data_IF_189911379366
#
_entry.id   IF_189911379366
#
_cell.length_a   1.000
_cell.length_b   1.000
_cell.length_c   1.000
_cell.angle_alpha   90.00
_cell.angle_beta   90.00
_cell.angle_gamma   90.00
#
_symmetry.space_group_name_H-M   'P 1'
#
loop_
_entity.id
_entity.type
_entity.pdbx_description
1 polymer ?
#
# COMPACT_ATOMS: atom_id res chain seq x y z
N UNK A 1 23.77 2.90 -17.13
CA UNK A 1 23.41 2.06 -17.80
C UNK A 1 23.20 0.89 -16.89
N UNK A 2 21.76 1.02 -16.33
CA UNK A 2 21.62 0.61 -15.10
C UNK A 2 20.68 -0.98 -15.93
N UNK A 3 21.64 -1.71 -15.27
CA UNK A 3 20.87 -3.08 -15.53
C UNK A 3 20.06 -3.29 -14.63
N UNK A 4 19.00 -4.13 -15.42
CA UNK A 4 17.17 -4.42 -14.63
C UNK A 4 18.27 -5.81 -13.88
N UNK A 5 17.49 -5.93 -12.54
CA UNK A 5 18.42 -7.08 -12.06
C UNK A 5 19.53 -6.59 -11.18
N UNK A 6 20.16 -5.34 -10.83
CA UNK A 6 21.44 -4.85 -10.58
C UNK A 6 21.62 -3.59 -10.35
N UNK A 7 22.93 -3.34 -9.39
CA UNK A 7 23.19 -2.13 -9.02
C UNK A 7 21.84 -1.32 -7.96
N UNK A 8 21.93 -0.16 -8.43
CA UNK A 8 20.77 0.52 -7.83
C UNK A 8 19.02 0.05 -7.37
N UNK A 9 19.06 -1.12 -7.50
CA UNK A 9 18.16 -1.80 -7.30
C UNK A 9 17.92 -2.00 -6.12
N UNK A 10 19.13 -2.66 -5.58
CA UNK A 10 19.22 -3.09 -4.18
C UNK A 10 19.36 -2.08 -3.06
N UNK A 11 19.78 -0.55 -3.55
CA UNK A 11 19.64 0.60 -2.69
C UNK A 11 17.99 0.66 -2.65
N UNK A 12 17.27 0.28 -3.63
CA UNK A 12 15.82 0.65 -3.54
C UNK A 12 14.98 0.30 -2.18
N UNK A 13 15.66 -1.49 -2.89
CA UNK A 13 15.01 -2.81 -1.66
C UNK A 13 15.53 -2.30 -0.56
N UNK A 14 16.82 -1.68 0.00
CA UNK A 14 17.19 -1.23 1.58
C UNK A 14 16.45 -0.41 1.57
N UNK A 15 16.16 0.82 0.84
CA UNK A 15 15.09 1.94 1.89
C UNK A 15 13.64 1.45 1.93
N UNK A 16 13.24 0.63 0.63
CA UNK A 16 12.08 -0.32 0.82
C UNK A 16 12.05 -1.09 2.16
N UNK A 17 12.99 -1.31 2.29
CA UNK A 17 13.00 -2.50 3.86
C UNK A 17 13.05 -1.38 4.96
N UNK A 18 13.47 -0.58 5.00
CA UNK A 18 13.74 0.27 6.05
C UNK A 18 12.45 1.47 6.53
N UNK A 19 11.47 1.53 5.50
CA UNK A 19 10.32 2.06 4.89
C UNK A 19 9.09 1.58 6.08
N UNK A 20 9.36 -0.09 5.43
CA UNK A 20 8.53 -0.99 5.90
C UNK A 20 8.73 -1.55 6.85
N UNK A 21 9.96 -1.49 7.65
CA UNK A 21 10.59 -1.96 8.97
C UNK A 21 9.45 -0.93 10.16
N UNK A 22 10.34 0.96 9.54
CA UNK A 22 9.32 1.83 10.42
C UNK A 22 7.77 1.88 10.19
N UNK A 23 7.25 1.73 9.03
CA UNK A 23 5.53 1.69 8.75
C UNK A 23 5.06 1.04 8.98
N UNK A 24 5.11 -0.25 9.17
CA UNK A 24 4.42 -1.90 9.27
C UNK A 24 4.40 -2.26 10.68
N UNK A 25 6.14 -1.93 10.95
CA UNK A 25 6.80 -2.44 12.03
C UNK A 25 5.76 -1.71 13.50
N UNK A 26 5.30 -0.61 13.49
CA UNK A 26 4.72 0.28 13.97
C UNK A 26 2.88 -0.40 14.30
N UNK A 27 3.08 -0.75 12.57
CA UNK A 27 1.52 -0.24 12.18
C UNK A 27 0.88 -1.77 12.99
N UNK A 28 1.53 -3.15 13.48
CA UNK A 28 1.34 -4.32 13.72
C UNK A 28 1.54 -4.44 15.37
N UNK A 29 2.44 -3.23 15.68
CA UNK A 29 2.58 -3.39 17.55
C UNK A 29 0.81 -2.86 17.97
N UNK A 30 0.07 -1.93 16.84
CA UNK A 30 -0.94 -1.59 17.58
C UNK A 30 -1.98 -2.65 18.23
N UNK A 31 -1.79 -3.75 18.40
CA UNK A 31 -2.78 -4.59 18.98
C UNK A 31 -1.92 -5.03 20.66
N UNK A 32 -0.81 -4.49 21.07
CA UNK A 32 -0.80 -4.17 22.32
C UNK A 32 -0.89 -3.06 23.10
N UNK A 33 -1.38 -1.84 21.99
CA UNK A 33 -1.96 -0.37 22.32
C UNK A 33 -3.22 -0.77 22.66
N UNK A 34 -3.42 -1.81 21.96
CA UNK A 34 -5.59 -2.45 21.97
C UNK A 34 -6.11 -3.23 23.02
N UNK A 35 -5.33 -3.51 24.15
CA UNK A 35 -4.99 -4.22 25.38
C UNK A 35 -5.73 -2.96 26.09
N UNK A 36 -4.69 -2.15 26.09
CA UNK A 36 -4.74 -0.46 27.38
C UNK A 36 -5.88 0.16 27.03
N UNK A 37 -6.26 0.27 25.41
CA UNK A 37 -7.52 0.94 25.19
C UNK A 37 -8.50 0.27 25.38
N UNK A 38 -8.47 -1.14 25.73
CA UNK A 38 -9.80 -1.99 26.56
C UNK A 38 -10.00 -1.86 27.81
N UNK A 39 -8.72 -1.53 28.38
CA UNK A 39 -8.43 -0.79 29.89
C UNK A 39 -8.63 0.19 30.30
N UNK A 40 -8.32 0.94 29.79
CA UNK A 40 -9.10 2.86 29.73
C UNK A 40 -10.69 3.17 29.56
N UNK A 41 -10.61 2.38 28.64
CA UNK A 41 -12.20 2.80 27.97
C UNK A 41 -13.28 1.78 28.42
N UNK A 42 -12.88 0.45 28.75
CA UNK A 42 -13.79 0.01 28.74
C UNK A 42 -15.33 -0.51 28.27
N UNK A 43 -14.90 -0.25 26.73
CA UNK A 43 -15.69 -1.00 25.96
C UNK A 43 -15.46 -1.87 25.15
N UNK A 44 -16.85 -2.60 24.73
CA UNK A 44 -16.43 -3.51 23.98
C UNK A 44 -15.60 -4.41 22.88
N UNK A 45 -14.94 -4.79 22.77
CA UNK A 45 -14.12 -5.45 22.00
C UNK A 45 -14.11 -4.70 20.53
N UNK A 46 -15.39 -5.42 19.85
CA UNK A 46 -15.59 -4.40 18.69
C UNK A 46 -15.99 -3.18 18.81
N UNK A 47 -15.87 -2.09 19.88
CA UNK A 47 -15.83 -0.84 19.75
C UNK A 47 -14.66 -0.37 19.61
N UNK A 48 -13.59 -0.66 20.40
CA UNK A 48 -12.25 -0.76 20.63
C UNK A 48 -11.38 -0.85 19.40
N UNK A 49 -12.05 -2.32 18.49
CA UNK A 49 -11.07 -2.58 17.47
C UNK A 49 -11.30 -1.30 16.15
N UNK A 50 -12.47 -0.64 16.60
CA UNK A 50 -12.22 0.89 15.29
C UNK A 50 -11.05 1.37 15.47
N UNK A 51 -10.30 1.56 16.35
CA UNK A 51 -9.05 2.53 16.65
C UNK A 51 -8.16 1.83 15.77
N UNK A 52 -7.81 0.37 16.32
CA UNK A 52 -6.78 -0.49 15.10
C UNK A 52 -7.10 -0.57 13.81
N UNK A 53 -8.49 -0.39 13.51
CA UNK A 53 -8.75 -0.42 12.04
C UNK A 53 -8.72 0.26 11.15
N UNK A 54 -8.73 1.36 11.84
CA UNK A 54 -8.30 3.04 11.07
C UNK A 54 -7.34 3.59 10.54
N UNK A 55 -6.30 3.33 11.11
CA UNK A 55 -4.70 3.38 10.57
C UNK A 55 -4.75 2.28 9.56
N UNK A 56 -4.76 1.51 9.40
CA UNK A 56 -4.12 0.27 8.35
C UNK A 56 -5.35 0.05 7.22
N UNK A 57 -6.68 0.39 7.42
CA UNK A 57 -7.56 0.74 6.98
C UNK A 57 -7.06 2.12 6.24
N UNK A 58 -7.05 3.38 6.54
CA UNK A 58 -6.89 4.99 6.23
C UNK A 58 -5.30 3.87 4.99
N UNK A 59 -4.46 3.95 5.75
CA UNK A 59 -2.99 3.31 4.85
C UNK A 59 -3.33 2.93 3.59
N UNK A 60 -4.41 1.72 3.50
CA UNK A 60 -4.85 1.23 2.26
C UNK A 60 -5.76 1.90 1.64
N UNK A 61 -6.50 2.52 1.83
CA UNK A 61 -7.88 3.13 1.05
C UNK A 61 -7.04 4.64 0.28
N UNK A 62 -7.12 5.25 1.75
CA UNK A 62 -6.27 6.76 0.87
C UNK A 62 -5.06 6.60 0.43
N UNK A 63 -4.99 6.77 -0.96
CA UNK A 63 -3.36 7.20 -1.65
C UNK A 63 -2.88 8.30 -1.32
N UNK A 64 -3.30 9.30 -0.87
CA UNK A 64 -2.88 10.31 -0.70
C UNK A 64 -1.93 10.69 0.91
N UNK A 65 -0.49 10.34 0.65
CA UNK A 65 -0.16 10.28 1.64
C UNK A 65 0.90 9.06 2.13
N UNK A 66 0.10 8.35 3.07
CA UNK A 66 0.71 6.80 3.34
C UNK A 66 0.44 5.53 2.68
N UNK A 67 -0.63 5.45 2.20
CA UNK A 67 -0.71 4.75 0.89
C UNK A 67 0.17 4.48 -0.08
N UNK A 68 0.05 5.73 -0.18
CA UNK A 68 1.58 6.46 -1.06
C UNK A 68 2.74 5.70 -1.21
N UNK A 69 3.25 5.55 0.36
CA UNK A 69 4.32 5.09 0.36
C UNK A 69 4.26 3.21 0.30
N UNK A 70 3.56 2.42 0.71
CA UNK A 70 3.36 1.28 0.85
C UNK A 70 3.11 1.22 -1.20
N UNK A 71 2.46 1.44 -1.51
CA UNK A 71 2.14 1.12 -2.84
C UNK A 71 3.55 1.76 -4.13
N UNK A 72 4.13 2.51 -3.95
CA UNK A 72 5.53 3.36 -4.35
C UNK A 72 6.24 2.24 -4.24
N UNK A 73 6.58 1.92 -2.98
CA UNK A 73 7.55 0.94 -2.28
C UNK A 73 7.61 -0.07 -3.11
N UNK A 74 6.38 -1.28 -3.33
CA UNK A 74 6.34 -2.11 -4.50
C UNK A 74 6.30 -1.90 -5.53
N UNK A 75 6.29 -0.87 -6.13
CA UNK A 75 5.97 -0.73 -7.81
C UNK A 75 7.46 -0.25 -8.10
N UNK A 76 8.37 0.56 -7.43
CA UNK A 76 9.85 0.94 -7.97
C UNK A 76 10.22 -0.59 -7.48
N UNK A 77 10.18 -0.94 -6.47
CA UNK A 77 10.52 -2.80 -6.30
C UNK A 77 10.86 -3.53 -7.69
N UNK A 78 9.53 -3.84 -8.42
CA UNK A 78 8.65 -4.34 -9.08
C UNK A 78 9.49 -3.71 -10.69
N UNK A 79 9.67 -2.44 -10.32
CA UNK A 79 10.18 -2.29 -12.35
C UNK A 79 11.68 -2.17 -12.05
N UNK A 80 12.78 -2.22 -10.79
CA UNK A 80 13.57 -2.82 -11.05
C UNK A 80 14.00 -3.91 -11.18
N UNK A 81 13.40 -4.99 -10.72
CA UNK A 81 14.33 -6.45 -10.97
C UNK A 81 12.60 -7.33 -12.03
N UNK A 82 13.43 -8.25 -12.83
CA UNK A 82 12.08 -9.46 -13.92
C UNK A 82 12.77 -10.29 -13.10
N UNK A 83 13.46 -10.84 -13.51
CA UNK A 83 14.30 -11.88 -13.08
C UNK A 83 14.40 -12.99 -11.37
N UNK A 84 14.60 -11.39 -10.24
CA UNK A 84 14.45 -11.91 -8.99
C UNK A 84 13.37 -11.16 -8.44
N UNK A 85 12.35 -10.46 -9.20
CA UNK A 85 11.28 -9.96 -8.71
C UNK A 85 10.44 -10.44 -7.29
N UNK A 86 10.15 -12.11 -7.27
CA UNK A 86 9.92 -12.41 -5.75
C UNK A 86 10.52 -12.67 -4.80
N UNK A 87 11.92 -12.72 -4.99
CA UNK A 87 12.81 -12.42 -3.66
C UNK A 87 13.05 -11.11 -3.55
N UNK A 88 13.23 -10.13 -4.58
CA UNK A 88 13.10 -8.35 -4.17
C UNK A 88 12.38 -8.13 -3.44
N UNK A 89 10.88 -8.27 -3.72
CA UNK A 89 9.99 -8.10 -3.14
C UNK A 89 10.23 -8.60 -1.44
N UNK A 90 10.09 -9.89 -1.55
CA UNK A 90 10.21 -10.60 -0.06
C UNK A 90 11.42 -10.51 1.15
N UNK A 91 12.46 -9.65 0.30
CA UNK A 91 13.58 -8.73 1.10
C UNK A 91 12.44 -7.70 1.25
N UNK A 92 12.38 -6.94 0.74
CA UNK A 92 11.71 -5.34 0.99
C UNK A 92 10.88 -5.49 1.93
N UNK A 93 9.86 -6.21 1.82
CA UNK A 93 8.54 -6.52 2.62
C UNK A 93 9.06 -7.37 3.68
N UNK A 94 9.96 -7.82 3.97
CA UNK A 94 10.79 -8.30 5.27
C UNK A 94 10.70 -7.72 6.51
N UNK A 95 10.77 -6.50 5.99
CA UNK A 95 11.03 -5.16 6.96
C UNK A 95 9.95 -5.23 7.71
N UNK A 96 8.86 -5.32 7.91
CA UNK A 96 7.96 -5.55 8.62
C UNK A 96 7.79 -6.35 9.72
N UNK A 97 8.48 -7.75 9.79
CA UNK A 97 8.98 -8.36 10.55
C UNK A 97 9.24 -8.42 11.12
N UNK A 98 10.74 -7.46 11.28
CA UNK A 98 11.40 -6.76 11.74
C UNK A 98 11.18 -6.11 12.40
N UNK A 99 10.86 -5.13 12.03
CA UNK A 99 9.95 -3.76 12.75
C UNK A 99 8.80 -4.20 13.96
N UNK A 100 8.14 -5.42 13.85
CA UNK A 100 7.55 -5.94 14.85
C UNK A 100 8.46 -7.03 15.64
N UNK A 101 9.05 -7.45 15.32
CA UNK A 101 10.09 -7.91 16.34
C UNK A 101 11.05 -7.33 17.29
N UNK A 102 11.36 -6.04 16.54
CA UNK A 102 11.74 -4.76 17.27
C UNK A 102 10.74 -3.91 18.44
N UNK A 103 9.56 -3.51 17.48
CA UNK A 103 8.99 -2.68 18.53
C UNK A 103 7.87 -3.52 19.17
N UNK A 104 7.26 -4.50 18.96
CA UNK A 104 6.56 -5.27 20.34
C UNK A 104 6.85 -5.09 21.62
N UNK A 105 8.38 -5.38 21.68
CA UNK A 105 8.67 -5.41 23.05
C UNK A 105 9.12 -4.43 23.70
N UNK A 106 9.49 -3.37 22.79
CA UNK A 106 10.01 -1.64 23.04
C UNK A 106 8.51 -1.19 23.23
N UNK A 107 7.36 -1.23 22.65
CA UNK A 107 5.99 -0.62 22.48
C UNK A 107 5.36 -1.43 24.39
N UNK A 108 5.80 -2.10 24.53
CA UNK A 108 5.70 -2.83 25.78
C UNK A 108 6.37 -1.89 26.73
N UNK A 109 7.43 -1.58 26.68
CA UNK A 109 8.25 -1.00 27.36
C UNK A 109 8.19 0.23 27.40
N UNK A 110 7.44 0.80 26.54
CA UNK A 110 7.33 2.46 26.57
C UNK A 110 5.78 2.72 27.53
N UNK A 111 4.80 1.73 27.23
CA UNK A 111 4.07 1.88 28.02
C UNK A 111 3.74 1.56 28.80
N UNK A 112 4.78 0.61 30.20
CA UNK A 112 4.96 0.70 31.07
C UNK A 112 5.63 2.32 31.56
N UNK A 113 6.58 2.80 31.35
CA UNK A 113 7.27 4.24 31.46
C UNK A 113 6.28 5.64 31.50
N UNK A 114 6.12 5.46 29.76
CA UNK A 114 5.12 6.75 29.51
C UNK A 114 3.81 6.95 29.15
N UNK A 115 2.58 5.74 29.34
CA UNK A 115 1.60 5.45 28.98
C UNK A 115 1.41 5.20 27.72
N UNK A 116 0.39 4.89 27.47
CA UNK A 116 -0.08 4.91 26.00
C UNK A 116 -0.46 6.11 25.38
N UNK A 117 -0.41 7.25 25.54
CA UNK A 117 -0.26 8.66 25.15
C UNK A 117 1.18 8.89 24.86
N UNK A 118 1.84 8.79 25.44
CA UNK A 118 3.70 9.21 25.22
C UNK A 118 4.28 8.12 24.35
N UNK A 119 3.37 6.69 24.39
CA UNK A 119 3.92 5.64 23.53
C UNK A 119 3.92 6.18 21.79
N UNK A 120 2.29 6.20 22.01
CA UNK A 120 1.61 6.97 20.38
C UNK A 120 2.47 8.19 20.17
N UNK A 121 2.98 8.99 20.72
CA UNK A 121 3.73 10.18 20.40
C UNK A 121 5.55 9.98 20.02
N UNK A 122 5.94 8.88 20.65
CA UNK A 122 7.20 8.16 20.19
C UNK A 122 7.12 7.67 19.04
N UNK A 123 6.06 6.92 18.69
CA UNK A 123 5.57 5.83 17.53
C UNK A 123 5.67 6.85 16.67
N UNK A 124 4.82 8.18 16.75
CA UNK A 124 5.09 9.20 15.51
C UNK A 124 6.38 9.36 15.14
N UNK A 125 7.12 9.92 16.38
CA UNK A 125 8.73 10.03 16.04
C UNK A 125 9.32 9.42 15.16
N UNK A 126 9.21 7.57 15.64
CA UNK A 126 9.94 7.20 14.41
C UNK A 126 9.37 7.06 13.33
N UNK A 127 8.15 6.96 12.84
CA UNK A 127 7.31 6.96 11.54
C UNK A 127 7.92 8.50 10.93
N UNK A 128 8.08 9.67 11.54
CA UNK A 128 8.82 10.45 10.96
C UNK A 128 9.85 10.02 9.95
N UNK A 129 11.05 9.37 10.28
CA UNK A 129 12.39 8.98 9.96
C UNK A 129 11.78 8.53 8.43
N UNK A 130 10.93 8.15 8.07
CA UNK A 130 10.24 7.73 6.52
C UNK A 130 11.00 8.85 5.52
N UNK A 131 11.01 10.04 5.92
CA UNK A 131 11.57 11.16 5.11
C UNK A 131 12.37 11.17 4.44
N UNK A 132 13.44 10.50 5.08
CA UNK A 132 15.06 10.32 5.19
C UNK A 132 15.23 8.64 3.84
N UNK A 133 13.94 7.90 3.97
CA UNK A 133 14.20 6.81 3.28
C UNK A 133 13.94 6.96 2.07
N UNK A 134 12.23 7.94 1.95
CA UNK A 134 11.81 8.37 1.09
C UNK A 134 12.64 9.01 0.04
N UNK A 135 13.84 9.64 -0.07
CA UNK A 135 14.44 10.45 -0.39
C UNK A 135 15.68 9.33 -1.49
N UNK A 136 15.05 8.50 -1.29
CA UNK A 136 15.87 7.48 -2.28
C UNK A 136 15.24 6.76 -3.32
N UNK A 137 14.04 6.88 -3.03
CA UNK A 137 13.17 6.60 -4.58
C UNK A 137 13.06 7.47 -5.30
N UNK A 138 14.10 7.01 -6.84
CA UNK A 138 14.53 7.99 -7.61
C UNK A 138 13.33 7.55 -8.66
N UNK A 139 12.54 8.29 -9.19
CA UNK A 139 11.75 8.15 -10.38
C UNK A 139 12.76 7.46 -11.51
N UNK A 140 11.95 6.27 -12.08
CA UNK A 140 13.05 5.62 -13.18
C UNK A 140 12.75 6.51 -14.75
N UNK A 141 13.40 7.09 -15.03
CA UNK A 141 13.40 7.71 -16.25
C UNK A 141 12.63 6.54 -17.05
N UNK A 142 11.32 6.67 -17.82
CA UNK A 142 11.02 5.91 -19.22
C UNK A 142 11.50 6.01 -20.02
N UNK A 143 12.58 5.15 -20.42
CA UNK A 143 13.45 5.04 -21.13
C UNK A 143 12.62 5.35 -22.82
N UNK A 144 12.48 7.04 -23.19
CA UNK A 144 11.78 6.45 -24.65
C UNK A 144 12.94 5.45 -25.55
N UNK A 145 12.35 4.63 -25.91
CA UNK A 145 13.06 3.78 -27.31
C UNK A 145 12.96 4.74 -28.23
N UNK A 146 14.84 4.68 -28.04
CA UNK A 146 14.87 5.45 -29.75
C UNK A 146 15.13 4.16 -30.42
N UNK A 147 14.23 3.90 -31.23
CA UNK A 147 14.07 3.24 -32.27
C UNK A 147 14.68 4.60 -32.80
N UNK A 148 15.97 4.14 -33.62
CA UNK A 148 16.22 4.62 -35.07
C UNK A 148 14.95 4.18 -36.21
N UNK A 149 14.38 4.92 -36.18
CA UNK A 149 13.03 4.87 -37.16
C UNK A 149 13.92 5.90 -38.26
N UNK A 150 14.53 5.47 -39.13
CA UNK A 150 15.28 6.62 -40.27
C UNK A 150 14.12 7.77 -40.47
N UNK A 151 15.02 8.82 -40.48
CA UNK A 151 14.04 9.79 -40.57
C UNK A 151 13.84 10.27 -42.59
N UNK A 152 12.99 9.25 -43.01
CA UNK A 152 12.52 9.44 -44.54
C UNK A 152 11.00 9.55 -43.91
N UNK A 153 10.10 11.09 -43.56
CA UNK A 153 9.18 10.67 -43.96
C UNK A 153 8.28 12.48 -43.02
N UNK A 154 9.52 13.00 -43.39
CA UNK A 154 9.50 14.48 -42.92
C UNK A 154 9.13 15.77 -43.53
N UNK A 155 10.05 14.94 -44.64
CA UNK A 155 9.65 16.24 -45.88
C UNK A 155 8.85 16.26 -47.14
N UNK A 156 7.42 15.33 -46.98
CA UNK A 156 6.28 15.20 -47.94
C UNK A 156 5.32 15.68 -47.39
N UNK A 157 5.42 16.06 -46.02
CA UNK A 157 4.09 17.13 -45.70
C UNK A 157 4.46 18.70 -45.74
N UNK A 158 5.12 19.82 -45.83
CA UNK A 158 5.31 20.79 -46.11
C UNK A 158 4.91 21.27 -47.63
N UNK A 159 4.49 20.20 -48.14
CA UNK A 159 4.66 21.28 -49.77
C UNK A 159 3.21 21.05 -50.50
N UNK A 160 1.83 21.27 -49.12
CA UNK A 160 0.65 21.62 -49.60
C UNK A 160 -0.01 22.63 -48.89
N UNK A 161 0.43 23.74 -48.29
CA UNK A 161 -0.33 24.68 -47.98
C UNK A 161 0.35 26.26 -48.15
N UNK A 162 0.01 26.48 -49.76
CA UNK A 162 0.25 27.73 -50.14
C UNK A 162 -0.95 27.87 -50.87
N UNK A 163 -2.00 28.78 -50.41
CA UNK A 163 -3.16 29.19 -50.98
C UNK A 163 -3.64 29.99 -50.06
N UNK A 164 -3.58 31.60 -50.24
CA UNK A 164 -4.08 32.81 -49.78
C UNK A 164 -4.07 33.30 -48.49
N UNK A 165 -3.63 34.15 -48.31
CA UNK A 165 -3.68 35.61 -47.33
C UNK A 165 -4.49 35.47 -46.48
N UNK A 166 -4.36 34.99 -45.02
CA UNK A 166 -4.47 36.11 -44.01
C UNK A 166 -3.13 35.55 -42.43
N UNK A 167 -2.78 36.33 -41.90
CA UNK A 167 -1.98 36.46 -41.16
C UNK A 167 -2.28 36.44 -39.88
N UNK A 168 -2.32 35.41 -38.87
CA UNK A 168 -2.32 35.47 -37.43
C UNK A 168 -0.91 35.21 -37.07
N UNK A 169 -0.20 36.02 -36.53
CA UNK A 169 0.71 36.10 -35.99
C UNK A 169 0.38 35.73 -34.17
N UNK A 170 0.75 34.65 -33.63
CA UNK A 170 1.08 34.23 -32.44
C UNK A 170 2.27 34.39 -31.94
N UNK A 171 2.75 35.40 -31.25
CA UNK A 171 3.93 36.23 -31.02
C UNK A 171 4.52 34.67 -29.51
N UNK A 172 5.51 34.12 -29.78
CA UNK A 172 5.51 33.47 -28.77
C UNK A 172 6.50 34.17 -27.43
N UNK A 173 6.38 34.17 -26.41
CA UNK A 173 6.56 34.42 -25.15
C UNK A 173 5.53 35.06 -24.15
N UNK A 174 4.93 34.78 -23.93
CA UNK A 174 4.20 34.96 -22.14
C UNK A 174 4.78 34.30 -21.13
N UNK A 175 5.54 34.44 -20.27
CA UNK A 175 5.67 33.18 -18.89
C UNK A 175 4.81 34.42 -17.96
N UNK A 176 3.88 33.34 -16.84
CA UNK A 176 3.02 33.89 -15.74
C UNK A 176 3.51 34.11 -14.74
N UNK A 177 4.14 35.70 -14.69
CA UNK A 177 3.83 36.60 -13.18
C UNK A 177 4.21 37.86 -13.32
N UNK A 178 2.54 37.90 -13.12
CA UNK A 178 2.43 39.24 -11.82
C UNK A 178 0.70 39.39 -12.08
N UNK A 179 0.15 39.83 -10.87
CA UNK A 179 -1.11 40.19 -10.51
C UNK A 179 -1.46 41.65 -10.99
N UNK A 180 -1.80 41.99 -11.64
CA UNK A 180 -2.51 43.23 -11.99
C UNK A 180 -2.42 43.35 -13.42
N UNK A 181 -3.98 43.56 -14.09
CA UNK A 181 -4.22 44.11 -15.44
C UNK A 181 -5.86 44.50 -15.32
N UNK A 182 -6.21 45.40 -14.71
CA UNK A 182 -7.08 46.44 -15.14
C UNK A 182 -7.66 46.44 -16.69
N UNK A 183 -8.52 46.21 -17.21
CA UNK A 183 -9.57 46.06 -18.61
C UNK A 183 -10.61 47.76 -18.12
N UNK A 184 -9.84 48.43 -18.93
CA UNK A 184 -11.02 49.85 -18.81
C UNK A 184 -11.68 49.55 -20.22
N UNK A 185 -12.81 49.29 -19.49
CA UNK A 185 -14.13 49.69 -20.80
C UNK A 185 -13.85 50.69 -21.77
N UNK A 186 -14.22 50.31 -23.02
CA UNK A 186 -14.96 51.25 -24.10
C UNK A 186 -15.76 50.11 -24.77
N UNK A 187 -16.65 50.69 -25.22
CA UNK A 187 -17.88 49.79 -25.90
C UNK A 187 -17.60 49.83 -27.47
N UNK A 188 -17.36 48.32 -28.00
CA UNK A 188 -17.90 48.43 -29.61
C UNK A 188 -18.62 47.00 -29.39
N UNK A 189 -19.63 47.36 -30.28
CA UNK A 189 -20.57 45.89 -29.76
C UNK A 189 -20.41 44.81 -31.18
N UNK A 190 -19.73 43.85 -30.81
CA UNK A 190 -19.75 42.37 -31.22
C UNK A 190 -19.60 41.43 -30.55
N UNK A 191 -20.35 40.36 -31.37
CA UNK A 191 -20.75 38.89 -30.88
C UNK A 191 -19.59 38.16 -29.83
N UNK A 192 -18.49 38.49 -30.34
CA UNK A 192 -17.48 37.88 -29.47
C UNK A 192 -17.62 37.94 -27.96
N UNK A 193 -17.81 39.01 -27.60
CA UNK A 193 -17.99 39.13 -25.88
C UNK A 193 -18.72 38.02 -25.30
N UNK A 194 -19.68 37.16 -26.08
CA UNK A 194 -20.62 36.23 -25.32
C UNK A 194 -19.49 34.75 -25.77
N UNK A 195 -18.74 34.45 -26.43
CA UNK A 195 -18.02 33.78 -26.84
C UNK A 195 -17.06 33.47 -25.31
N UNK A 196 -16.23 35.04 -24.84
CA UNK A 196 -15.82 35.47 -24.09
C UNK A 196 -16.23 34.72 -23.06
N UNK A 197 -17.47 34.90 -22.24
CA UNK A 197 -18.31 34.49 -21.21
C UNK A 197 -18.26 33.42 -21.39
N UNK A 198 -18.94 32.53 -21.73
CA UNK A 198 -18.98 31.19 -22.35
C UNK A 198 -17.44 30.31 -21.99
N UNK A 199 -16.62 30.75 -22.31
CA UNK A 199 -15.08 30.49 -21.99
C UNK A 199 -14.95 30.44 -20.56
N UNK A 200 -14.97 31.77 -19.90
CA UNK A 200 -14.59 31.79 -18.60
C UNK A 200 -15.93 30.87 -17.45
N UNK A 201 -17.01 31.22 -17.88
CA UNK A 201 -18.21 29.97 -16.81
C UNK A 201 -17.71 28.48 -17.47
N UNK A 202 -16.56 28.36 -18.73
CA UNK A 202 -16.56 26.63 -18.93
C UNK A 202 -15.14 26.80 -18.05
N UNK A 203 -14.29 27.25 -17.83
CA UNK A 203 -13.31 27.20 -16.81
C UNK A 203 -13.58 27.44 -15.51
N UNK A 204 -14.69 28.18 -15.20
CA UNK A 204 -14.83 27.81 -13.81
C UNK A 204 -15.74 26.52 -13.56
N UNK A 205 -16.34 26.11 -14.60
CA UNK A 205 -16.66 24.32 -14.18
C UNK A 205 -16.02 23.67 -14.42
N UNK A 206 -14.46 23.87 -15.16
CA UNK A 206 -13.59 22.72 -15.13
C UNK A 206 -13.19 22.51 -13.41
N UNK A 207 -13.49 23.44 -12.38
CA UNK A 207 -12.63 22.90 -11.16
C UNK A 207 -13.48 22.18 -10.79
N UNK A 208 -14.73 21.84 -10.78
CA UNK A 208 -15.91 21.01 -10.46
C UNK A 208 -15.45 19.54 -11.01
N UNK A 209 -15.16 19.36 -12.06
CA UNK A 209 -14.75 18.45 -12.70
C UNK A 209 -12.99 17.92 -12.10
N UNK A 210 -12.61 18.31 -11.50
CA UNK A 210 -10.87 18.38 -11.39
C UNK A 210 -10.48 16.96 -10.38
N UNK A 211 -11.73 16.73 -9.37
CA UNK A 211 -11.31 15.45 -8.51
C UNK A 211 -11.94 14.41 -9.18
N UNK A 212 -13.02 14.80 -10.07
CA UNK A 212 -13.91 13.60 -10.67
C UNK A 212 -12.50 13.07 -12.26
N UNK A 213 -12.25 14.01 -12.73
CA UNK A 213 -11.01 13.68 -13.84
C UNK A 213 -9.61 13.12 -12.83
N UNK A 214 -9.85 13.32 -11.74
CA UNK A 214 -8.43 12.47 -10.82
C UNK A 214 -8.57 11.43 -11.02
N UNK A 215 -9.78 11.00 -10.11
CA UNK A 215 -10.30 9.88 -9.92
C UNK A 215 -10.37 8.78 -11.27
N UNK A 216 -10.94 9.25 -12.39
CA UNK A 216 -11.31 8.46 -13.51
C UNK A 216 -9.69 8.12 -14.29
N UNK A 217 -8.79 9.08 -14.15
CA UNK A 217 -7.59 9.09 -14.53
C UNK A 217 -6.36 8.10 -13.73
N UNK A 218 -6.70 8.17 -12.24
CA UNK A 218 -5.63 6.81 -11.46
C UNK A 218 -6.51 6.09 -11.13
N UNK A 219 -7.57 5.80 -10.96
CA UNK A 219 -8.62 4.51 -11.25
C UNK A 219 -9.43 4.07 -12.69
N UNK A 220 -8.99 3.00 -12.73
CA UNK A 220 -9.58 2.41 -14.27
C UNK A 220 -10.41 0.94 -13.60
N UNK A 221 -11.62 1.74 -13.43
CA UNK A 221 -12.66 0.48 -12.84
C UNK A 221 -12.98 -0.45 -14.31
N UNK A 222 -12.31 -0.45 -15.28
CA UNK A 222 -12.61 -1.03 -16.56
C UNK A 222 -11.97 -2.25 -16.43
N UNK A 223 -11.24 -2.24 -15.61
CA UNK A 223 -10.08 -3.97 -14.87
C UNK A 223 -11.08 -4.99 -14.23
N UNK A 224 -11.74 -4.04 -13.88
CA UNK A 224 -13.13 -4.94 -13.00
C UNK A 224 -13.53 -5.80 -13.71
N UNK A 225 -13.79 -5.23 -15.06
CA UNK A 225 -14.34 -6.06 -16.49
C UNK A 225 -13.64 -7.93 -16.40
N UNK A 226 -12.62 -7.43 -16.02
CA UNK A 226 -11.51 -8.72 -16.11
C UNK A 226 -12.04 -9.90 -15.07
N UNK A 227 -12.46 -11.19 -15.58
CA UNK A 227 -13.10 -11.96 -14.22
C UNK A 227 -11.38 -12.48 -13.75
N UNK A 228 -10.32 -12.80 -14.17
CA UNK A 228 -9.27 -12.75 -13.62
C UNK A 228 -8.80 -12.05 -12.29
N UNK A 229 -8.94 -10.90 -12.72
CA UNK A 229 -8.44 -9.83 -11.95
C UNK A 229 -9.37 -9.69 -10.45
N UNK A 230 -11.32 -9.78 -11.11
CA UNK A 230 -11.97 -9.76 -10.14
C UNK A 230 -11.86 -10.70 -9.27
N UNK A 231 -11.49 -12.13 -9.96
CA UNK A 231 -11.88 -13.30 -8.74
C UNK A 231 -10.08 -13.18 -7.62
N UNK A 232 -9.44 -12.62 -8.42
CA UNK A 232 -8.35 -11.80 -7.67
C UNK A 232 -8.65 -11.13 -6.48
N UNK A 233 -9.55 -10.36 -6.74
CA UNK A 233 -9.90 -8.75 -5.69
C UNK A 233 -10.48 -9.39 -4.93
N UNK A 234 -11.24 -10.03 -5.23
CA UNK A 234 -12.71 -10.94 -4.21
C UNK A 234 -12.04 -11.76 -3.01
N UNK A 235 -10.88 -12.85 -3.61
CA UNK A 235 -10.11 -13.52 -2.43
C UNK A 235 -9.01 -12.66 -1.67
N UNK A 236 -8.42 -11.66 -2.35
CA UNK A 236 -7.74 -10.74 -1.55
C UNK A 236 -8.46 -9.78 -0.63
N UNK A 237 -9.71 -9.06 -0.67
CA UNK A 237 -10.93 -8.66 0.31
C UNK A 237 -10.90 -9.71 1.48
N UNK A 238 -11.42 -10.99 0.62
CA UNK A 238 -11.86 -11.65 1.99
C UNK A 238 -10.50 -11.94 2.98
N UNK A 239 -9.20 -12.35 2.66
CA UNK A 239 -7.86 -12.59 3.08
C UNK A 239 -7.75 -11.42 4.16
N UNK A 240 -8.05 -10.05 2.98
CA UNK A 240 -7.60 -8.54 4.22
C UNK A 240 -8.71 -8.92 5.33
N UNK A 241 -9.78 -9.44 5.38
CA UNK A 241 -10.93 -9.40 6.49
C UNK A 241 -10.67 -9.60 7.46
N UNK A 242 -9.66 -10.88 7.55
CA UNK A 242 -9.56 -11.97 8.82
C UNK A 242 -7.83 -11.36 8.79
N UNK A 243 -7.30 -10.74 8.23
CA UNK A 243 -5.75 -10.51 8.18
C UNK A 243 -5.57 -9.74 9.42
N UNK A 244 -5.79 -8.80 10.04
CA UNK A 244 -5.36 -8.00 11.26
C UNK A 244 -5.60 -8.63 12.24
N UNK A 245 -6.68 -9.72 12.75
CA UNK A 245 -7.26 -10.86 14.11
C UNK A 245 -6.19 -10.84 14.61
N UNK A 246 -5.11 -11.79 13.93
CA UNK A 246 -4.13 -12.30 15.21
C UNK A 246 -3.47 -11.32 15.55
N UNK A 247 -3.08 -10.36 14.69
CA UNK A 247 -2.01 -9.24 15.36
C UNK A 247 -2.84 -8.11 16.45
N UNK A 248 -3.94 -8.17 16.24
CA UNK A 248 -4.47 -7.58 17.04
C UNK A 248 -4.91 -8.30 18.39
N UNK A 249 -6.09 -9.52 18.25
CA UNK A 249 -6.29 -10.40 19.20
C UNK A 249 -5.41 -11.35 20.41
N UNK A 250 -4.57 -11.45 19.82
CA UNK A 250 -3.51 -13.01 20.49
C UNK A 250 -2.90 -12.29 21.47
N UNK A 251 -2.23 -11.04 21.58
CA UNK A 251 -1.95 -11.12 22.41
C UNK A 251 -3.11 -10.44 23.74
N UNK A 252 -3.80 -10.18 23.44
CA UNK A 252 -5.10 -9.94 24.38
C UNK A 252 -5.87 -11.26 24.82
N UNK A 253 -5.69 -12.66 24.17
CA UNK A 253 -5.88 -13.95 24.00
C UNK A 253 -5.20 -14.05 25.43
N UNK A 254 -3.86 -14.19 25.06
CA UNK A 254 -2.94 -14.42 25.65
C UNK A 254 -2.74 -13.96 27.36
N UNK A 255 -3.11 -12.97 28.00
CA UNK A 255 -2.92 -11.98 28.88
C UNK A 255 -4.27 -12.46 29.47
N UNK A 256 -5.34 -12.84 29.00
CA UNK A 256 -6.54 -13.53 29.21
C UNK A 256 -6.50 -14.71 30.19
N UNK A 257 -5.67 -14.97 29.34
CA UNK A 257 -5.36 -16.52 29.92
C UNK A 257 -4.13 -17.05 30.95
N UNK A 258 -4.21 -15.46 31.42
CA UNK A 258 -2.97 -15.24 32.56
C UNK A 258 -1.36 -15.79 32.29
N UNK A 259 -0.78 -15.44 30.82
CA UNK A 259 0.31 -15.03 30.47
C UNK A 259 1.19 -13.41 31.04
N UNK A 260 2.28 -13.48 31.09
CA UNK A 260 2.82 -12.07 31.50
C UNK A 260 2.43 -11.11 30.38
N UNK A 261 2.54 -10.22 30.46
CA UNK A 261 2.57 -8.66 29.91
C UNK A 261 3.75 -8.80 28.88
N UNK A 262 4.91 -9.03 29.13
CA UNK A 262 5.82 -9.45 28.00
C UNK A 262 5.56 -10.87 27.11
N UNK A 263 5.14 -11.81 27.83
CA UNK A 263 5.37 -13.00 26.73
C UNK A 263 3.92 -13.18 25.83
N UNK A 264 3.04 -12.37 26.35
CA UNK A 264 2.23 -11.59 25.01
C UNK A 264 2.26 -10.94 24.14
N UNK A 265 3.59 -10.06 24.45
CA UNK A 265 3.97 -8.82 23.37
C UNK A 265 5.45 -9.76 22.65
N UNK A 266 5.65 -11.03 22.95
CA UNK A 266 6.54 -11.79 22.67
C UNK A 266 6.21 -12.47 21.53
N UNK A 267 4.48 -12.97 21.89
CA UNK A 267 3.78 -13.49 20.45
C UNK A 267 3.87 -12.95 19.29
N UNK A 268 3.81 -11.62 19.31
CA UNK A 268 3.67 -10.72 17.88
C UNK A 268 5.32 -10.45 17.52
N UNK A 269 6.57 -11.03 18.59
CA UNK A 269 7.85 -10.94 18.06
C UNK A 269 8.13 -12.14 17.08
N UNK A 270 7.11 -13.40 17.18
CA UNK A 270 7.73 -14.81 16.94
C UNK A 270 6.77 -14.61 15.73
N UNK A 271 5.76 -13.79 15.39
CA UNK A 271 4.71 -13.84 14.07
C UNK A 271 5.70 -12.80 13.30
N UNK A 272 6.59 -11.92 13.48
CA UNK A 272 7.31 -11.14 12.76
C UNK A 272 8.30 -11.68 12.47
N UNK A 273 9.25 -12.41 13.24
CA UNK A 273 10.43 -12.98 12.78
C UNK A 273 10.19 -14.31 11.52
N UNK A 274 9.09 -15.21 11.94
CA UNK A 274 8.82 -15.95 11.33
C UNK A 274 8.52 -15.27 9.34
N UNK A 275 7.19 -14.57 9.53
CA UNK A 275 7.04 -13.64 8.74
C UNK A 275 8.26 -13.28 7.83
N UNK A 276 9.24 -12.63 8.44
CA UNK A 276 10.89 -12.04 7.57
C UNK A 276 10.95 -13.55 7.20
N UNK A 277 11.14 -14.71 7.69
CA UNK A 277 11.74 -15.67 7.38
C UNK A 277 10.62 -16.36 5.98
N UNK A 278 9.60 -16.38 6.31
CA UNK A 278 8.78 -16.85 5.38
C UNK A 278 8.79 -15.85 3.85
N UNK A 279 8.87 -14.93 3.97
CA UNK A 279 8.97 -13.81 2.64
C UNK A 279 10.24 -13.98 2.05
N UNK A 280 11.51 -14.17 2.62
CA UNK A 280 12.69 -14.45 2.08
C UNK A 280 13.04 -15.56 1.42
N UNK A 281 12.47 -16.85 2.01
CA UNK A 281 12.46 -18.11 1.63
C UNK A 281 11.61 -18.64 0.56
N UNK A 282 10.60 -17.95 0.53
CA UNK A 282 9.51 -18.40 -0.67
C UNK A 282 9.58 -17.36 -1.40
N UNK A 283 9.95 -16.35 -1.27
CA UNK A 283 10.10 -15.08 -2.31
C UNK A 283 11.41 -15.91 -3.22
N UNK A 284 12.31 -16.49 -2.77
CA UNK A 284 13.42 -16.57 -3.10
C UNK A 284 12.92 -18.53 -4.41
N UNK A 285 12.00 -19.31 -3.77
CA UNK A 285 11.29 -20.34 -4.07
C UNK A 285 10.81 -19.74 -4.89
N UNK A 286 9.58 -18.97 -5.02
CA UNK A 286 9.04 -18.75 -5.94
C UNK A 286 9.59 -18.06 -7.78
N UNK A 287 10.92 -17.71 -7.26
CA UNK A 287 11.57 -17.20 -8.70
C UNK A 287 12.39 -18.50 -9.24
N UNK A 288 12.36 -19.76 -8.56
CA UNK A 288 12.63 -21.12 -9.67
C UNK A 288 11.78 -21.38 -10.73
N UNK A 289 12.74 -22.03 -11.65
CA UNK A 289 11.95 -22.21 -12.42
C UNK A 289 10.80 -23.65 -12.32
N UNK A 290 10.02 -23.67 -12.72
CA UNK A 290 8.98 -24.57 -12.88
C UNK A 290 7.73 -24.40 -11.54
N UNK A 291 8.52 -23.58 -10.40
CA UNK A 291 7.81 -23.31 -9.53
C UNK A 291 6.27 -22.48 -9.75
N UNK A 292 5.03 -22.76 -9.51
CA UNK A 292 4.13 -22.18 -9.97
C UNK A 292 3.55 -21.38 -9.05
N UNK A 293 3.50 -19.93 -8.98
CA UNK A 293 3.68 -19.03 -8.09
C UNK A 293 2.33 -18.70 -7.39
N UNK A 294 1.14 -18.95 -8.33
CA UNK A 294 0.05 -19.25 -7.79
C UNK A 294 -0.29 -20.30 -7.06
N UNK A 295 0.01 -21.64 -7.56
CA UNK A 295 0.02 -22.65 -6.33
C UNK A 295 0.55 -22.50 -5.04
N UNK A 296 1.59 -21.64 -4.89
CA UNK A 296 2.26 -21.27 -3.87
C UNK A 296 1.58 -20.98 -2.97
N UNK A 297 1.33 -19.61 -3.73
CA UNK A 297 -0.06 -18.63 -3.26
C UNK A 297 -1.37 -19.14 -2.75
N UNK A 298 -1.66 -19.76 -3.03
CA UNK A 298 -3.32 -20.83 -2.92
C UNK A 298 -2.88 -21.54 -1.29
N UNK A 299 -1.61 -22.32 -1.82
CA UNK A 299 -1.64 -22.83 -0.87
C UNK A 299 -0.88 -22.45 0.34
N UNK A 300 -0.24 -21.52 0.54
CA UNK A 300 -0.35 -20.74 1.97
C UNK A 300 -1.37 -20.39 2.38
N UNK A 301 -2.03 -19.70 1.88
CA UNK A 301 -3.72 -18.86 2.27
C UNK A 301 -4.25 -20.72 3.06
N UNK A 302 -4.81 -21.58 2.48
CA UNK A 302 -5.04 -22.28 2.44
C UNK A 302 -4.37 -22.62 4.27
N UNK A 303 -2.96 -23.11 4.29
CA UNK A 303 -2.47 -23.48 5.85
C UNK A 303 -3.03 -22.19 6.59
N UNK A 304 -2.83 -20.93 6.19
CA UNK A 304 -2.89 -19.48 7.30
C UNK A 304 -4.36 -19.65 7.73
N UNK A 305 -5.46 -20.30 6.66
CA UNK A 305 -6.74 -20.56 6.84
C UNK A 305 -7.15 -21.86 8.11
N UNK A 306 -6.42 -22.72 7.66
CA UNK A 306 -5.97 -24.13 8.54
C UNK A 306 -5.97 -23.83 10.03
N UNK A 307 -4.82 -23.03 10.35
CA UNK A 307 -4.31 -22.60 11.29
C UNK A 307 -5.14 -21.78 12.07
N UNK A 308 -5.29 -20.62 11.62
CA UNK A 308 -6.70 -19.81 12.38
C UNK A 308 -7.90 -20.32 12.72
N UNK A 309 -8.46 -21.40 12.10
CA UNK A 309 -9.48 -22.58 12.50
C UNK A 309 -8.97 -23.29 13.51
N UNK A 310 -7.71 -23.63 13.54
CA UNK A 310 -7.47 -24.47 14.86
C UNK A 310 -6.99 -23.50 16.09
N UNK A 311 -7.01 -22.34 16.20
CA UNK A 311 -6.65 -21.37 16.68
C UNK A 311 -7.49 -21.60 18.38
N UNK A 312 -8.70 -21.48 18.53
CA UNK A 312 -9.06 -21.75 19.98
C UNK A 312 -9.42 -23.31 20.40
N UNK A 313 -8.57 -24.07 20.24
CA UNK A 313 -8.91 -25.40 20.46
C UNK A 313 -7.80 -25.52 21.73
N UNK A 314 -6.63 -24.58 21.61
CA UNK A 314 -5.71 -24.42 23.06
C UNK A 314 -4.97 -23.44 23.52
N UNK A 315 -4.71 -23.39 24.88
CA UNK A 315 -4.33 -21.89 25.32
C UNK A 315 -3.20 -21.62 25.80
N UNK A 316 -2.47 -22.90 25.79
CA UNK A 316 -0.86 -23.33 26.58
C UNK A 316 -0.06 -22.44 25.99
N UNK A 317 1.09 -21.78 25.98
CA UNK A 317 2.08 -21.01 26.28
C UNK A 317 2.58 -21.70 24.60
N UNK A 318 2.51 -22.62 24.87
CA UNK A 318 4.17 -23.46 23.41
C UNK A 318 2.62 -23.34 21.97
N UNK A 319 1.81 -23.41 22.31
CA UNK A 319 0.77 -24.15 21.04
C UNK A 319 0.49 -22.51 20.52
N UNK A 320 0.37 -21.81 21.27
CA UNK A 320 0.47 -20.20 20.95
C UNK A 320 1.33 -19.24 19.97
N UNK A 321 2.87 -20.19 20.78
CA UNK A 321 3.96 -19.71 19.89
C UNK A 321 4.26 -20.53 18.57
N UNK A 322 3.66 -21.49 18.53
CA UNK A 322 3.67 -22.51 16.95
C UNK A 322 2.45 -21.70 16.41
N UNK A 323 1.25 -21.41 16.47
CA UNK A 323 0.46 -20.87 16.08
C UNK A 323 0.98 -19.49 15.24
N UNK A 324 1.67 -18.81 16.47
CA UNK A 324 2.30 -17.57 15.63
C UNK A 324 2.76 -17.73 14.51
N UNK A 325 4.19 -18.94 14.87
CA UNK A 325 5.11 -18.68 14.13
C UNK A 325 4.67 -19.39 12.69
N UNK A 326 3.31 -20.60 12.83
CA UNK A 326 3.07 -20.97 10.98
C UNK A 326 2.31 -19.95 10.95
N UNK A 327 1.45 -19.04 11.15
CA UNK A 327 0.75 -17.98 11.16
C UNK A 327 1.48 -17.11 10.07
N UNK A 328 2.77 -16.09 11.07
CA UNK A 328 3.59 -15.65 10.38
C UNK A 328 3.78 -15.85 9.31
N UNK A 329 4.46 -17.11 8.95
CA UNK A 329 5.47 -17.04 8.00
C UNK A 329 5.10 -17.43 6.98
N UNK A 330 3.46 -18.24 6.87
CA UNK A 330 2.82 -18.28 5.78
C UNK A 330 1.79 -16.76 5.38
N UNK A 331 1.45 -16.06 5.85
CA UNK A 331 0.64 -15.12 6.27
C UNK A 331 2.12 -13.81 5.28
N UNK A 332 3.07 -13.96 5.21
CA UNK A 332 4.10 -13.84 4.97
C UNK A 332 4.27 -13.84 3.45
N UNK A 333 3.82 -15.05 2.84
CA UNK A 333 3.84 -15.52 1.37
C UNK A 333 2.90 -14.77 0.94
N UNK A 334 1.79 -14.89 1.51
CA UNK A 334 0.77 -14.29 0.68
C UNK A 334 1.23 -12.85 0.47
N UNK A 335 1.29 -11.79 1.11
CA UNK A 335 1.92 -10.37 1.37
C UNK A 335 2.96 -10.46 0.50
N UNK A 336 3.78 -10.71 0.06
CA UNK A 336 4.96 -10.82 -0.75
C UNK A 336 4.53 -11.18 -2.25
N UNK A 337 4.03 -12.24 -2.75
CA UNK A 337 3.49 -12.56 -3.80
C UNK A 337 2.26 -12.25 -4.51
N UNK A 338 1.60 -11.34 -3.83
CA UNK A 338 -0.03 -10.65 -4.00
C UNK A 338 0.41 -9.40 -5.33
N UNK A 339 1.24 -8.98 -5.18
CA UNK A 339 1.91 -8.01 -6.13
C UNK A 339 2.72 -8.47 -7.30
N UNK A 340 3.25 -9.46 -7.16
CA UNK A 340 4.48 -10.24 -7.65
C UNK A 340 3.11 -11.41 -9.07
N UNK A 341 2.12 -11.81 -8.66
CA UNK A 341 1.12 -12.19 -9.36
C UNK A 341 0.07 -11.36 -9.81
N UNK A 342 -0.12 -10.39 -9.37
CA UNK A 342 -1.03 -9.28 -10.22
C UNK A 342 -0.07 -8.64 -11.47
N UNK A 343 1.13 -8.80 -11.12
CA UNK A 343 2.11 -8.21 -12.70
C UNK A 343 2.19 -9.68 -13.54
N UNK A 344 2.53 -10.89 -13.19
CA UNK A 344 2.30 -11.59 -14.29
C UNK A 344 0.85 -11.99 -14.49
N UNK A 345 -0.08 -11.63 -14.16
CA UNK A 345 -1.46 -11.75 -14.50
C UNK A 345 -1.70 -10.41 -15.52
N UNK A 346 -1.68 -9.41 -14.87
CA UNK A 346 -1.64 -7.99 -15.74
C UNK A 346 -0.83 -6.88 -16.59
N UNK A 347 0.83 -7.94 -16.80
CA UNK A 347 1.45 -7.20 -17.13
C UNK A 347 1.98 -5.87 -15.93
N UNK A 348 3.62 -5.88 -16.26
CA UNK A 348 3.99 -4.44 -15.86
C UNK A 348 3.57 -3.05 -16.05
N UNK A 349 2.73 -3.28 -16.97
CA UNK A 349 2.21 -1.21 -17.81
C UNK A 349 0.92 -1.14 -17.10
N UNK A 350 0.23 -2.11 -16.60
CA UNK A 350 -1.30 -1.73 -15.83
C UNK A 350 -1.10 -2.18 -14.33
N UNK A 351 0.23 -2.05 -13.75
CA UNK A 351 0.20 -2.70 -12.35
C UNK A 351 0.04 -1.22 -11.45
N UNK A 352 0.00 -0.10 -11.71
CA UNK A 352 0.08 0.75 -10.78
C UNK A 352 -1.98 1.16 -10.79
N UNK A 353 -2.14 1.18 -11.76
CA UNK A 353 -3.56 1.25 -11.66
C UNK A 353 -4.36 0.03 -10.90
N UNK A 354 -3.87 -1.56 -11.23
CA UNK A 354 -4.22 -2.34 -10.80
C UNK A 354 -4.13 -2.96 -9.23
N UNK A 355 -2.87 -2.36 -8.71
CA UNK A 355 -2.22 -2.56 -7.57
C UNK A 355 -3.42 -1.40 -7.18
N UNK A 356 -3.06 -0.19 -7.35
CA UNK A 356 -3.96 1.06 -6.27
C UNK A 356 -5.80 0.15 -6.60
N UNK A 357 -6.05 -0.51 -7.11
CA UNK A 357 -7.57 -0.74 -6.92
C UNK A 357 -7.93 -1.54 -6.44
N UNK A 358 -6.91 -2.90 -5.99
CA UNK A 358 -6.49 -4.10 -5.26
C UNK A 358 -6.36 -3.31 -4.12
N UNK A 359 -5.82 -2.72 -3.90
CA UNK A 359 -5.49 -1.51 -2.52
C UNK A 359 -6.92 -0.87 -1.52
N UNK A 360 -7.20 -0.65 -3.00
CA UNK A 360 -7.87 0.55 -2.03
C UNK A 360 -9.58 -0.89 -1.50
N UNK A 361 -9.97 -1.96 -2.20
CA UNK A 361 -10.56 -2.58 -1.57
C UNK A 361 -10.08 -3.41 -0.49
N UNK A 362 -9.07 -3.84 -0.41
CA UNK A 362 -8.17 -4.21 0.95
C UNK A 362 -8.40 -3.45 1.75
N UNK A 363 -7.99 -2.13 1.56
CA UNK A 363 -8.25 -1.31 2.78
C UNK A 363 -9.80 -1.14 3.12
N UNK A 364 -10.92 -1.10 2.39
CA UNK A 364 -12.15 -1.52 2.75
C UNK A 364 -12.31 -2.47 3.93
N UNK A 365 -11.79 -3.91 3.55
CA UNK A 365 -11.98 -4.66 4.18
C UNK A 365 -11.11 -4.98 5.22
N UNK A 366 -9.65 -4.38 5.54
CA UNK A 366 -9.23 -4.11 6.77
C UNK A 366 -9.67 -3.02 7.47
N UNK A 367 -10.44 -2.27 7.21
CA UNK A 367 -11.25 -1.12 7.82
C UNK A 367 -12.34 -1.83 9.00
N UNK A 368 -13.05 -2.96 8.08
CA UNK A 368 -14.03 -3.90 8.26
C UNK A 368 -13.79 -4.80 9.34
N UNK A 369 -12.98 -5.64 9.06
CA UNK A 369 -12.46 -6.93 9.53
C UNK A 369 -12.27 -6.75 11.05
N UNK A 370 -11.35 -6.20 11.98
CA UNK A 370 -11.24 -6.55 13.40
C UNK A 370 -12.49 -5.83 13.81
N UNK A 371 -12.95 -4.81 13.91
CA UNK A 371 -14.48 -4.73 14.35
C UNK A 371 -15.38 -5.74 14.40
N UNK A 372 -15.88 -6.49 13.51
CA UNK A 372 -16.48 -7.36 12.87
C UNK A 372 -16.22 -9.05 13.82
N UNK A 373 -14.47 -9.25 13.89
CA UNK A 373 -13.96 -10.03 14.65
C UNK A 373 -14.26 -9.84 16.19
N UNK A 374 -13.97 -8.76 16.70
CA UNK A 374 -14.73 -7.95 17.82
C UNK A 374 -15.78 -8.35 18.28
N UNK A 375 -16.48 -8.14 17.54
CA UNK A 375 -18.40 -8.60 17.78
C UNK A 375 -18.25 -9.91 17.79
N UNK A 376 -17.92 -10.94 17.04
CA UNK A 376 -17.74 -12.03 17.16
C UNK A 376 -17.19 -12.97 18.43
N UNK A 377 -15.92 -12.32 19.00
CA UNK A 377 -15.50 -12.81 20.00
C UNK A 377 -16.29 -12.45 21.34
N UNK A 378 -17.46 -11.60 21.25
CA UNK A 378 -17.84 -11.40 22.53
C UNK A 378 -18.97 -12.22 23.13
N UNK A 379 -19.81 -13.18 21.45
CA UNK A 379 -20.78 -13.68 20.84
C UNK A 379 -20.40 -15.29 21.21
N UNK A 380 -19.33 -15.58 21.36
CA UNK A 380 -18.30 -16.89 22.25
C UNK A 380 -18.33 -17.50 23.62
N UNK A 381 -18.20 -16.21 24.31
CA UNK A 381 -17.93 -15.88 26.05
C UNK A 381 -19.33 -16.23 26.61
N UNK A 382 -20.70 -16.32 26.14
CA UNK A 382 -21.33 -16.55 26.54
C UNK A 382 -22.75 -17.58 25.74
#
# INVERSE_FOLDING_TARGET
>A
MNRIDGGFGWVIVCSAFMTLMLVDGVLFTLGILYIEFLDEFKEGKGKTAWITSLIPGTMLTVGLGFGGIFLSTLVCVGHHFEKRRSFAMGISLSGSGVGIFVFAPVVRILIEEYGWRGTLLIEAGFILNIIVCGAFFRPMQKQSGRTTEKSETKEEAIDLLRCDDNLIYIKENCIPSDKNCTIEENASQDDDVHASKQEIITQTKSTKNTTLSFFSRHFDFGLLTNPIFTIFVVSNCCTCLGFNAPYVYLPDRAEEKGMNKLDSAFLLSVIGISNTFGRILFGWIADRKGVNRLLLYGTSLVICGTVNVMNPLNDSKIYLMIYASVYGMFIGVFVSLNAVILVDLLGLERLNKALGLLMMFQGIATFIGPPLCGKSYVYNLY
#
